data_IF_519488828650
#
_entry.id   IF_519488828650
#
_cell.length_a   1.000
_cell.length_b   1.000
_cell.length_c   1.000
_cell.angle_alpha   90.00
_cell.angle_beta   90.00
_cell.angle_gamma   90.00
#
_symmetry.space_group_name_H-M   'P 1'
#
loop_
_entity.id
_entity.type
_entity.pdbx_description
1 polymer ?
#
# COMPACT_ATOMS: atom_id res chain seq x y z
N UNK A 1 20.70 0.53 -12.39
CA UNK A 1 21.14 -0.73 -12.25
C UNK A 1 20.65 -1.06 -10.27
N UNK A 2 21.41 -0.45 -9.47
CA UNK A 2 20.83 -0.73 -8.21
C UNK A 2 19.14 -0.20 -7.73
N UNK A 3 18.86 0.96 -8.11
CA UNK A 3 17.81 1.22 -8.20
C UNK A 3 16.79 0.79 -8.58
N UNK A 4 17.03 0.09 -10.03
CA UNK A 4 15.65 0.00 -10.85
C UNK A 4 15.20 -1.24 -10.89
N UNK A 5 16.73 -2.60 -10.17
CA UNK A 5 16.12 -3.63 -9.56
C UNK A 5 15.29 -3.42 -8.15
N UNK A 6 15.47 -2.66 -7.27
CA UNK A 6 14.63 -2.14 -5.75
C UNK A 6 13.47 -1.88 -6.64
N UNK A 7 13.02 -0.71 -7.52
CA UNK A 7 11.70 -0.71 -8.58
C UNK A 7 11.26 -1.61 -8.50
N UNK A 8 11.56 -2.33 -9.30
CA UNK A 8 11.48 -3.79 -10.02
C UNK A 8 10.37 -4.45 -9.25
N UNK A 9 11.55 -4.55 -8.07
CA UNK A 9 10.79 -5.66 -6.72
C UNK A 9 10.32 -5.30 -6.07
N UNK A 10 9.66 -3.60 -5.50
CA UNK A 10 8.81 -3.09 -4.55
C UNK A 10 7.66 -2.93 -5.37
N UNK A 11 7.74 -3.28 -6.76
CA UNK A 11 6.08 -3.04 -8.01
C UNK A 11 6.02 -4.32 -8.03
N UNK A 12 6.69 -5.84 -8.33
CA UNK A 12 6.16 -6.60 -7.99
C UNK A 12 6.15 -7.48 -6.77
N UNK A 13 6.05 -6.84 -5.77
CA UNK A 13 5.54 -6.99 -4.40
C UNK A 13 3.67 -6.19 -4.26
N UNK A 14 4.13 -5.06 -4.44
CA UNK A 14 2.64 -4.33 -4.34
C UNK A 14 1.72 -5.12 -5.38
N UNK A 15 1.98 -5.56 -6.07
CA UNK A 15 0.99 -6.38 -7.96
C UNK A 15 1.19 -7.69 -7.04
N UNK A 16 1.84 -8.38 -6.73
CA UNK A 16 1.36 -9.55 -6.06
C UNK A 16 1.53 -9.93 -4.16
N UNK A 17 1.53 -8.90 -3.60
CA UNK A 17 1.01 -9.12 -1.66
C UNK A 17 -0.27 -9.52 -1.84
N UNK A 18 -0.96 -9.23 -2.35
CA UNK A 18 -2.30 -9.01 -2.35
C UNK A 18 -3.28 -9.80 -3.36
N UNK A 19 -4.29 -11.15 -3.25
CA UNK A 19 -4.62 -11.47 -4.61
C UNK A 19 -5.84 -10.46 -5.19
N UNK A 20 -6.02 -11.12 -6.40
CA UNK A 20 -7.14 -9.74 -7.04
C UNK A 20 -8.20 -9.63 -6.21
N UNK A 21 -9.02 -10.63 -5.65
CA UNK A 21 -10.37 -10.73 -5.09
C UNK A 21 -10.07 -9.46 -3.94
N UNK A 22 -9.07 -9.69 -3.07
CA UNK A 22 -8.72 -8.52 -2.27
C UNK A 22 -8.80 -7.51 -2.45
N UNK A 23 -7.65 -7.04 -3.63
CA UNK A 23 -7.52 -5.80 -4.75
C UNK A 23 -8.99 -4.95 -4.48
N UNK A 24 -9.88 -5.79 -5.59
CA UNK A 24 -11.32 -5.36 -5.56
C UNK A 24 -12.21 -5.25 -4.29
N UNK A 25 -12.50 -6.48 -3.56
CA UNK A 25 -12.94 -5.69 -2.32
C UNK A 25 -12.59 -3.96 -1.70
N UNK A 26 -11.15 -4.62 -1.32
CA UNK A 26 -10.64 -3.04 -0.62
C UNK A 26 -11.43 -1.98 -1.33
N UNK A 27 -11.06 -1.70 -2.68
CA UNK A 27 -11.43 -0.62 -3.35
C UNK A 27 -13.54 -0.43 -3.28
N UNK A 28 -14.04 -1.48 -3.75
CA UNK A 28 -14.88 -0.97 -2.94
C UNK A 28 -15.58 -0.94 -2.00
N UNK A 29 -15.15 -0.96 -0.99
CA UNK A 29 -15.24 -0.97 0.67
C UNK A 29 -15.21 0.73 0.52
N UNK A 30 -13.95 1.16 0.24
CA UNK A 30 -13.44 2.71 -0.24
C UNK A 30 -14.60 2.92 -0.67
N UNK A 31 -15.08 2.76 -1.74
CA UNK A 31 -16.02 3.66 -2.65
C UNK A 31 -16.86 4.04 -1.88
N UNK A 32 -17.55 3.03 -1.30
CA UNK A 32 -18.84 2.88 -0.80
C UNK A 32 -18.43 3.76 0.87
N UNK A 33 -17.20 3.65 1.66
CA UNK A 33 -17.36 4.52 2.56
C UNK A 33 -16.86 5.88 1.99
N UNK A 34 -16.52 6.45 0.95
CA UNK A 34 -16.15 7.40 1.00
C UNK A 34 -17.39 8.29 0.29
N UNK A 35 -18.45 7.81 -0.36
CA UNK A 35 -19.91 7.72 -0.98
C UNK A 35 -20.77 8.05 -0.05
N UNK A 36 -20.79 6.97 1.33
CA UNK A 36 -21.31 7.58 2.29
C UNK A 36 -21.19 8.76 3.09
N UNK A 37 -19.71 8.98 3.08
CA UNK A 37 -18.93 10.42 3.66
C UNK A 37 -19.68 11.84 3.04
N UNK A 38 -19.97 11.79 1.56
CA UNK A 38 -19.92 12.73 0.57
C UNK A 38 -21.45 12.92 0.44
N UNK A 39 -22.23 11.36 0.87
CA UNK A 39 -23.70 11.66 0.60
C UNK A 39 -23.75 12.72 2.12
N UNK A 40 -23.73 12.54 3.32
CA UNK A 40 -23.91 13.05 4.53
C UNK A 40 -23.05 14.69 4.72
N UNK A 41 -22.03 14.37 4.11
CA UNK A 41 -21.24 15.91 4.60
C UNK A 41 -20.47 16.50 3.55
N UNK A 42 -20.94 15.89 2.28
CA UNK A 42 -20.24 16.92 0.67
C UNK A 42 -19.30 16.47 0.95
N UNK A 43 -18.71 17.52 -0.34
CA UNK A 43 -17.19 17.25 -0.63
C UNK A 43 -16.28 17.50 0.37
N UNK A 44 -16.54 18.83 1.25
CA UNK A 44 -15.89 19.77 1.93
C UNK A 44 -15.29 18.62 3.64
N UNK A 45 -15.89 17.83 3.73
CA UNK A 45 -15.49 16.97 5.02
C UNK A 45 -14.12 15.47 3.66
N UNK A 46 -15.50 14.98 2.56
CA UNK A 46 -15.10 13.91 2.05
C UNK A 46 -13.65 14.23 1.67
N UNK A 47 -12.66 15.15 1.24
CA UNK A 47 -11.59 15.44 1.00
C UNK A 47 -10.70 15.19 2.24
N UNK A 48 -11.26 16.21 3.76
CA UNK A 48 -10.39 16.21 4.33
C UNK A 48 -9.92 14.72 4.90
N UNK A 49 -11.02 13.72 4.86
CA UNK A 49 -10.75 12.32 5.03
C UNK A 49 -10.35 11.92 3.87
N UNK A 50 -9.93 11.89 3.01
CA UNK A 50 -8.91 11.23 1.96
C UNK A 50 -7.60 11.34 2.38
N UNK A 51 -7.61 13.12 2.78
CA UNK A 51 -6.44 13.85 2.53
C UNK A 51 -5.73 12.99 4.47
N UNK A 52 -6.61 13.13 5.55
CA UNK A 52 -6.18 12.25 6.66
C UNK A 52 -5.88 10.59 6.50
N UNK A 53 -6.76 9.86 5.57
CA UNK A 53 -5.77 9.04 5.43
C UNK A 53 -4.50 8.39 4.38
N UNK A 54 -4.57 9.32 3.71
CA UNK A 54 -3.37 8.90 2.87
C UNK A 54 -2.02 9.63 4.07
N UNK A 55 -1.90 10.77 4.89
CA UNK A 55 -1.05 10.88 5.68
C UNK A 55 -0.59 9.92 6.98
N UNK A 56 -2.08 9.26 7.14
CA UNK A 56 -1.99 8.56 8.46
C UNK A 56 -1.51 7.08 7.91
N UNK A 57 -1.70 6.54 6.57
CA UNK A 57 -1.44 5.08 5.98
C UNK A 57 -0.21 5.48 5.89
N UNK A 58 0.63 6.71 5.00
CA UNK A 58 1.90 6.86 4.93
C UNK A 58 2.69 6.54 6.27
N UNK A 59 2.45 7.86 7.26
CA UNK A 59 2.92 7.30 8.40
C UNK A 59 2.74 5.94 8.88
N UNK A 60 1.71 5.03 9.09
CA UNK A 60 2.11 4.20 9.64
C UNK A 60 2.88 3.19 9.18
N UNK A 61 2.38 3.20 7.53
CA UNK A 61 3.52 2.54 6.61
C UNK A 61 4.59 2.68 6.51
N UNK A 62 5.76 3.65 6.97
CA UNK A 62 6.85 4.22 7.25
C UNK A 62 7.34 3.61 8.90
N UNK A 63 6.15 3.78 9.85
CA UNK A 63 6.14 3.30 11.18
C UNK A 63 6.76 1.76 11.05
N UNK A 64 5.76 1.15 10.49
CA UNK A 64 5.86 -0.28 10.79
C UNK A 64 7.36 -0.65 9.98
N UNK A 65 7.70 0.03 8.98
CA UNK A 65 8.82 0.03 7.70
C UNK A 65 10.36 -0.16 8.75
N UNK A 66 9.98 0.69 9.48
CA UNK A 66 11.04 1.75 10.39
C UNK A 66 11.37 0.30 11.45
N UNK A 67 9.96 -0.01 11.97
CA UNK A 67 10.02 -0.65 13.18
C UNK A 67 10.26 -1.94 12.74
N UNK A 68 10.33 -2.90 11.92
CA UNK A 68 10.50 -4.03 11.51
C UNK A 68 12.18 -3.95 10.22
N UNK A 69 12.63 -3.18 10.52
CA UNK A 69 14.04 -3.16 9.91
C UNK A 69 13.68 -3.31 8.14
N UNK A 70 12.22 -3.08 7.70
CA UNK A 70 12.20 -3.36 6.39
C UNK A 70 13.41 -2.70 5.11
N UNK A 71 13.64 -1.57 5.82
CA UNK A 71 14.40 -1.14 4.69
C UNK A 71 15.88 -1.85 4.66
N UNK A 72 16.32 -3.12 5.40
CA UNK A 72 17.64 -3.46 5.35
C UNK A 72 17.75 -4.89 5.46
N UNK A 73 15.83 -5.34 6.30
CA UNK A 73 16.36 -6.91 6.02
C UNK A 73 15.08 -7.19 5.58
N UNK A 74 14.90 -8.35 4.48
CA UNK A 74 13.72 -8.93 3.53
C UNK A 74 12.69 -9.37 5.09
N UNK A 75 11.32 -8.70 4.71
CA UNK A 75 10.53 -9.50 6.08
C UNK A 75 9.87 -10.51 5.41
N UNK A 76 9.42 -11.22 6.46
CA UNK A 76 8.94 -12.65 6.68
C UNK A 76 8.95 -14.25 6.20
N UNK A 77 8.56 -13.84 4.74
CA UNK A 77 8.68 -14.75 3.65
C UNK A 77 9.31 -14.27 2.30
N UNK A 78 9.90 -12.98 2.27
CA UNK A 78 10.54 -12.39 0.87
C UNK A 78 12.11 -13.25 1.01
N UNK A 79 12.12 -14.01 0.07
CA UNK A 79 13.15 -15.19 -0.48
C UNK A 79 13.72 -14.42 -0.36
N UNK A 80 14.74 -14.13 -0.85
CA UNK A 80 15.81 -13.90 -2.20
C UNK A 80 15.16 -13.97 -2.87
N UNK A 81 15.39 -13.26 -4.41
CA UNK A 81 15.22 -13.79 -5.94
C UNK A 81 16.43 -14.14 -5.86
N UNK A 82 16.54 -15.39 -5.49
CA UNK A 82 18.03 -16.00 -6.24
C UNK A 82 16.85 -16.88 -6.89
N UNK A 83 16.59 -17.04 -8.50
CA UNK A 83 16.15 -17.30 -9.12
C UNK A 83 15.28 -16.75 -10.81
N UNK A 84 15.81 -15.76 -10.81
CA UNK A 84 15.11 -14.68 -11.58
C UNK A 84 16.42 -15.14 -12.93
N UNK A 85 15.67 -15.01 -14.10
CA UNK A 85 17.06 -15.33 -15.40
C UNK A 85 17.20 -14.02 -15.88
N UNK A 86 19.06 -13.81 -15.67
CA UNK A 86 19.18 -12.61 -15.97
C UNK A 86 18.78 -11.62 -16.65
#
# INVERSE_FOLDING_TARGET
MIFEGLIKKELYVALHAQTARFRVVKYIVFLAIFGAIYRWKGWGTTWKVLLSMVVLGTAVHFFFRWMTEGWTKPWWLYKPLDGLPE
#
